data_IF_972863116488
#
_entry.id   IF_972863116488
#
_cell.length_a   1.000
_cell.length_b   1.000
_cell.length_c   1.000
_cell.angle_alpha   90.00
_cell.angle_beta   90.00
_cell.angle_gamma   90.00
#
_symmetry.space_group_name_H-M   'P 1'
#
loop_
_entity.id
_entity.type
_entity.pdbx_description
1 polymer ?
#
# COMPACT_ATOMS: atom_id res chain seq x y z
N UNK A 1 6.27 3.86 -33.58
CA UNK A 1 6.39 3.52 -32.23
C UNK A 1 5.31 4.84 -31.44
N UNK A 2 6.46 5.62 -30.61
CA UNK A 2 5.44 6.62 -29.86
C UNK A 2 4.23 7.83 -30.66
N UNK A 3 4.57 7.69 -32.20
CA UNK A 3 3.66 8.62 -32.47
C UNK A 3 2.34 7.61 -33.29
N UNK A 4 2.70 5.99 -33.25
CA UNK A 4 1.26 5.09 -33.55
C UNK A 4 0.45 4.98 -32.12
N UNK A 5 1.16 5.17 -31.32
CA UNK A 5 0.73 4.53 -29.83
C UNK A 5 0.09 6.08 -28.98
N UNK A 6 0.77 7.09 -29.77
CA UNK A 6 -0.14 8.95 -29.48
C UNK A 6 -1.60 8.64 -30.72
N UNK A 7 -1.66 8.28 -31.71
CA UNK A 7 -2.44 8.44 -33.12
C UNK A 7 -3.65 7.37 -32.36
N UNK A 8 -3.45 6.36 -31.68
CA UNK A 8 -4.36 5.27 -31.62
C UNK A 8 -4.65 5.51 -29.99
N UNK A 9 -3.87 6.21 -29.39
CA UNK A 9 -4.32 6.69 -27.77
C UNK A 9 -5.86 7.81 -28.05
N UNK A 10 -5.47 8.67 -29.00
CA UNK A 10 -6.13 9.99 -28.89
C UNK A 10 -6.53 10.39 -29.85
N UNK A 11 -7.56 10.52 -30.26
CA UNK A 11 -7.76 10.90 -31.88
C UNK A 11 -8.63 12.47 -31.81
N UNK A 12 -8.36 13.53 -32.59
CA UNK A 12 -8.92 14.81 -32.69
C UNK A 12 -8.93 15.28 -31.07
N UNK A 13 -8.32 14.57 -30.48
CA UNK A 13 -8.45 15.48 -28.73
C UNK A 13 -8.95 15.01 -28.05
N UNK A 14 -9.57 13.46 -28.62
CA UNK A 14 -10.52 12.89 -27.19
C UNK A 14 -9.73 11.57 -27.37
N UNK A 15 -9.59 11.19 -26.05
CA UNK A 15 -8.85 9.69 -26.01
C UNK A 15 -9.62 8.70 -26.11
N UNK A 16 -9.23 7.66 -27.46
CA UNK A 16 -9.93 6.23 -27.85
C UNK A 16 -9.47 5.38 -26.57
N UNK A 17 -8.47 4.41 -27.09
CA UNK A 17 -7.96 3.17 -26.27
C UNK A 17 -6.81 3.87 -25.57
N UNK A 18 -6.77 3.32 -24.01
CA UNK A 18 -5.50 3.87 -22.84
C UNK A 18 -5.39 2.39 -22.57
N UNK A 19 -5.91 1.49 -22.68
CA UNK A 19 -5.31 0.14 -21.89
C UNK A 19 -4.45 -0.51 -22.79
N UNK A 20 -3.02 -0.20 -22.32
CA UNK A 20 -1.74 -0.73 -22.33
C UNK A 20 -1.71 -2.52 -22.78
N UNK A 21 -1.95 -3.23 -22.57
CA UNK A 21 -2.24 -4.50 -22.81
C UNK A 21 -2.83 -4.42 -24.12
N UNK A 22 -4.16 -4.08 -24.35
CA UNK A 22 -4.83 -4.07 -25.95
C UNK A 22 -4.03 -3.27 -26.71
N UNK A 23 -3.89 -2.33 -26.79
CA UNK A 23 -2.62 -1.40 -27.26
C UNK A 23 -1.45 -2.34 -27.72
N UNK A 24 -0.72 -2.88 -26.76
CA UNK A 24 0.24 -3.98 -27.29
C UNK A 24 0.10 -5.28 -28.05
N UNK A 25 -1.22 -5.48 -28.24
CA UNK A 25 -1.38 -6.60 -29.88
C UNK A 25 -1.32 -5.81 -31.35
N UNK A 26 -2.06 -4.34 -31.02
CA UNK A 26 -1.84 -3.63 -31.86
C UNK A 26 -0.35 -3.06 -32.59
N UNK A 27 0.72 -2.73 -31.40
CA UNK A 27 1.02 -1.71 -31.63
C UNK A 27 2.73 -2.87 -30.94
N UNK A 28 3.30 -3.89 -32.18
CA UNK A 28 4.27 -4.54 -32.04
C UNK A 28 5.44 -3.99 -32.15
N UNK A 29 6.55 -4.11 -31.16
CA UNK A 29 7.51 -3.58 -31.24
C UNK A 29 8.79 -4.69 -32.34
N UNK A 30 8.20 -5.44 -32.61
CA UNK A 30 9.27 -6.35 -33.24
C UNK A 30 8.79 -6.14 -34.62
N UNK A 31 9.85 -6.12 -35.74
CA UNK A 31 10.18 -5.20 -36.30
C UNK A 31 9.64 -6.78 -38.16
N UNK A 32 9.15 -7.73 -37.38
CA UNK A 32 8.91 -9.19 -38.25
C UNK A 32 6.80 -9.12 -38.31
N UNK A 33 6.78 -8.97 -39.29
CA UNK A 33 5.78 -9.37 -40.23
C UNK A 33 4.54 -8.26 -40.31
N UNK A 34 4.59 -7.24 -41.13
CA UNK A 34 3.43 -6.12 -41.99
C UNK A 34 3.09 -7.58 -42.68
N UNK A 35 2.48 -8.33 -42.36
CA UNK A 35 1.86 -9.19 -43.69
C UNK A 35 0.52 -10.10 -43.31
N UNK A 36 -0.18 -9.12 -42.15
CA UNK A 36 -1.20 -9.64 -41.66
C UNK A 36 -1.82 -8.34 -41.44
N UNK A 37 -2.85 -7.81 -41.88
CA UNK A 37 -3.88 -6.92 -41.55
C UNK A 37 -4.54 -7.34 -40.38
N UNK A 38 -4.18 -6.73 -39.35
CA UNK A 38 -4.69 -7.21 -38.28
C UNK A 38 -6.04 -6.54 -37.45
N UNK A 39 -7.14 -6.92 -37.70
CA UNK A 39 -8.08 -6.64 -37.60
C UNK A 39 -8.24 -6.44 -36.08
N UNK A 40 -8.97 -5.47 -35.84
CA UNK A 40 -8.69 -4.71 -34.31
C UNK A 40 -9.76 -6.36 -33.52
N UNK A 41 -8.94 -6.38 -32.57
CA UNK A 41 -9.64 -7.41 -31.41
C UNK A 41 -11.06 -6.85 -31.18
N UNK A 42 -12.00 -8.10 -31.07
CA UNK A 42 -13.27 -7.52 -30.58
C UNK A 42 -13.41 -6.65 -29.16
N UNK A 43 -12.48 -6.42 -28.29
CA UNK A 43 -12.79 -6.38 -27.18
C UNK A 43 -12.46 -4.36 -27.26
N UNK A 44 -12.17 -3.98 -28.76
CA UNK A 44 -11.97 -2.71 -28.91
C UNK A 44 -13.79 -2.19 -29.15
N UNK A 45 -14.67 -3.06 -29.53
CA UNK A 45 -15.49 -2.58 -30.21
C UNK A 45 -16.88 -3.21 -28.86
N UNK A 46 -16.46 -3.97 -28.21
CA UNK A 46 -16.70 -4.80 -27.08
C UNK A 46 -16.76 -3.80 -25.73
N UNK A 47 -18.35 -3.96 -25.37
CA UNK A 47 -18.81 -3.38 -23.75
C UNK A 47 -18.07 -3.88 -22.74
N UNK A 48 -16.69 -4.93 -23.02
CA UNK A 48 -15.65 -5.56 -22.07
C UNK A 48 -13.94 -4.74 -22.34
N UNK A 49 -13.72 -3.81 -22.42
CA UNK A 49 -12.26 -2.87 -23.10
C UNK A 49 -10.95 -3.47 -22.50
N UNK A 50 -11.34 -4.32 -21.58
CA UNK A 50 -10.25 -4.97 -20.34
C UNK A 50 -9.80 -5.97 -20.35
N UNK A 51 -10.62 -7.11 -21.38
CA UNK A 51 -10.30 -8.26 -21.61
C UNK A 51 -10.21 -9.13 -22.54
N UNK A 52 -9.66 -10.10 -22.90
CA UNK A 52 -9.57 -11.12 -24.29
C UNK A 52 -10.54 -12.00 -24.26
N UNK A 53 -11.03 -12.72 -25.31
CA UNK A 53 -11.99 -14.02 -25.31
C UNK A 53 -10.10 -14.54 -25.73
N UNK A 54 -10.60 -15.93 -25.49
CA UNK A 54 -9.69 -17.39 -26.19
C UNK A 54 -8.55 -16.91 -24.87
N UNK A 55 -8.30 -16.70 -23.88
CA UNK A 55 -7.15 -16.48 -22.94
C UNK A 55 -7.65 -18.27 -22.24
N UNK A 56 -6.28 -18.67 -22.49
CA UNK A 56 -6.39 -19.96 -21.60
C UNK A 56 -5.11 -20.60 -20.45
N UNK A 57 -5.64 -20.45 -19.30
CA UNK A 57 -4.73 -21.31 -18.89
C UNK A 57 -4.22 -22.65 -18.39
N UNK A 58 -3.82 -23.85 -17.92
CA UNK A 58 -2.93 -24.89 -17.51
C UNK A 58 -3.55 -25.38 -15.78
N UNK A 59 -3.65 -23.84 -15.25
CA UNK A 59 -4.03 -23.87 -13.90
C UNK A 59 -5.08 -22.73 -13.67
N UNK A 60 -5.94 -22.63 -13.51
CA UNK A 60 -6.64 -21.33 -13.25
C UNK A 60 -6.85 -21.14 -11.97
N UNK A 61 -6.23 -19.64 -11.57
CA UNK A 61 -5.73 -19.09 -10.31
C UNK A 61 -6.00 -17.96 -9.69
N UNK A 62 -6.43 -17.47 -8.67
CA UNK A 62 -6.44 -16.06 -8.31
C UNK A 62 -6.08 -15.75 -7.42
N UNK A 63 -4.85 -14.52 -7.30
CA UNK A 63 -4.31 -14.27 -5.87
C UNK A 63 -4.69 -12.68 -5.82
N UNK A 64 -5.34 -12.47 -4.52
CA UNK A 64 -5.92 -11.48 -4.01
C UNK A 64 -4.99 -10.61 -2.63
N UNK A 65 -4.52 -9.61 -2.87
CA UNK A 65 -3.72 -8.84 -1.91
C UNK A 65 -4.10 -7.63 -1.34
N UNK A 66 -4.24 -7.89 -0.15
CA UNK A 66 -5.19 -6.67 0.72
C UNK A 66 -4.22 -6.01 1.28
N UNK A 67 -3.79 -4.89 0.75
CA UNK A 67 -2.75 -3.92 1.37
C UNK A 67 -2.79 -2.67 1.92
N UNK A 68 -3.17 -3.00 3.20
CA UNK A 68 -3.36 -1.56 3.99
C UNK A 68 -2.04 -0.83 3.91
N UNK A 69 -2.30 0.81 3.79
CA UNK A 69 -0.77 1.85 4.07
C UNK A 69 -1.68 2.76 5.05
N UNK A 70 -0.68 2.80 6.36
CA UNK A 70 -1.59 3.41 7.18
C UNK A 70 -0.58 5.02 7.38
N UNK A 71 -1.32 5.91 6.97
CA UNK A 71 -0.60 6.88 7.40
C UNK A 71 -1.32 7.95 9.14
N UNK A 72 -0.07 8.08 9.84
CA UNK A 72 -0.15 8.76 11.10
C UNK A 72 0.85 9.90 10.91
N UNK A 73 0.31 11.12 11.91
CA UNK A 73 0.85 12.17 12.04
C UNK A 73 1.15 12.46 13.47
N UNK A 74 2.26 12.61 14.23
CA UNK A 74 2.17 12.68 15.65
C UNK A 74 2.75 13.77 15.90
N UNK A 75 2.36 14.87 16.75
CA UNK A 75 2.80 16.35 16.79
C UNK A 75 4.08 15.85 18.16
N UNK A 76 4.94 17.06 18.16
CA UNK A 76 5.54 16.97 19.47
C UNK A 76 5.23 16.79 20.80
N UNK A 77 4.27 17.04 20.78
CA UNK A 77 3.55 16.38 22.12
C UNK A 77 2.90 15.32 22.25
N UNK A 78 3.21 14.54 21.24
CA UNK A 78 2.81 13.02 21.61
C UNK A 78 1.26 12.66 21.21
N UNK A 79 0.59 13.94 20.58
CA UNK A 79 -0.82 14.01 20.23
C UNK A 79 -0.71 13.06 18.86
N UNK A 80 -2.03 12.54 18.48
CA UNK A 80 -2.04 11.84 17.16
C UNK A 80 -3.08 12.94 16.62
N UNK A 81 -2.50 13.87 15.48
CA UNK A 81 -3.40 15.01 14.55
C UNK A 81 -3.83 14.25 13.39
N UNK A 82 -3.00 13.32 12.42
CA UNK A 82 -3.69 12.44 11.34
C UNK A 82 -3.64 11.23 11.61
N UNK A 83 -4.65 10.32 11.07
CA UNK A 83 -4.63 9.38 11.45
C UNK A 83 -5.90 8.35 10.01
N UNK A 84 -5.19 7.93 8.90
CA UNK A 84 -5.97 7.62 7.60
C UNK A 84 -5.49 6.39 7.29
N UNK A 85 -6.46 5.38 7.52
CA UNK A 85 -5.94 4.07 6.16
C UNK A 85 -6.32 4.08 5.16
N UNK A 86 -5.74 3.91 4.20
CA UNK A 86 -5.67 3.74 2.27
C UNK A 86 -5.63 2.41 2.03
N UNK A 87 -6.51 1.89 1.50
CA UNK A 87 -6.22 -0.28 1.38
C UNK A 87 -6.42 0.26 -0.20
N UNK A 88 -5.82 -0.91 -0.34
CA UNK A 88 -6.08 -1.37 -1.97
C UNK A 88 -6.28 -3.14 -1.93
N UNK A 89 -7.20 -3.48 -2.93
CA UNK A 89 -7.34 -4.59 -3.20
C UNK A 89 -6.58 -5.09 -4.54
N UNK A 90 -5.11 -5.50 -4.42
CA UNK A 90 -4.45 -6.06 -5.73
C UNK A 90 -4.78 -7.41 -6.14
N UNK A 91 -5.19 -7.33 -7.23
CA UNK A 91 -5.57 -8.72 -7.76
C UNK A 91 -4.82 -9.04 -8.77
N UNK A 92 -3.94 -10.49 -8.87
CA UNK A 92 -3.36 -11.39 -10.16
C UNK A 92 -4.55 -12.35 -10.39
N UNK A 93 -4.76 -12.30 -11.79
CA UNK A 93 -6.05 -13.39 -12.19
C UNK A 93 -5.49 -14.19 -13.48
N UNK A 94 -5.10 -15.33 -12.87
CA UNK A 94 -4.58 -16.44 -14.05
C UNK A 94 -5.98 -17.44 -14.72
N UNK A 95 -6.99 -16.49 -15.31
CA UNK A 95 -8.24 -17.23 -15.47
C UNK A 95 -8.39 -17.40 -16.99
N UNK A 96 -9.16 -18.70 -17.46
CA UNK A 96 -9.18 -18.71 -19.02
C UNK A 96 -10.61 -18.28 -19.13
N UNK A 97 -10.65 -18.07 -20.33
CA UNK A 97 -12.29 -17.35 -20.59
C UNK A 97 -12.36 -16.09 -20.62
N UNK A 98 -13.68 -15.84 -20.52
CA UNK A 98 -14.69 -14.69 -20.02
C UNK A 98 -15.17 -15.34 -18.55
N UNK A 99 -14.36 -14.83 -17.42
CA UNK A 99 -15.09 -15.40 -16.06
C UNK A 99 -15.84 -14.06 -15.43
N UNK A 100 -16.90 -14.05 -15.14
CA UNK A 100 -17.53 -13.01 -14.11
C UNK A 100 -17.45 -13.78 -12.58
N UNK A 101 -16.27 -12.81 -11.84
CA UNK A 101 -16.44 -12.72 -10.25
C UNK A 101 -17.42 -12.01 -9.81
N UNK A 102 -17.23 -12.73 -8.58
CA UNK A 102 -18.63 -11.97 -7.70
C UNK A 102 -17.70 -11.87 -5.94
N UNK A 103 -17.10 -10.28 -5.57
CA UNK A 103 -16.10 -10.48 -4.11
C UNK A 103 -17.36 -10.34 -3.44
N UNK A 104 -17.35 -10.35 -2.17
CA UNK A 104 -18.05 -10.07 -0.88
C UNK A 104 -17.24 -10.20 -0.20
N UNK A 105 -17.14 -8.48 0.50
CA UNK A 105 -16.39 -8.42 1.69
C UNK A 105 -17.21 -8.14 3.14
N UNK A 106 -17.05 -7.85 4.30
CA UNK A 106 -17.71 -7.22 5.25
C UNK A 106 -17.77 -6.30 5.59
N UNK A 107 -18.66 -5.56 4.67
CA UNK A 107 -19.46 -4.26 4.82
C UNK A 107 -20.22 -4.25 5.48
N UNK A 108 -20.34 -3.10 6.61
CA UNK A 108 -21.65 -2.67 7.53
C UNK A 108 -22.32 -2.88 6.97
N UNK A 109 -22.90 -1.52 5.46
CA UNK A 109 -23.67 -1.90 5.26
C UNK A 109 -24.45 -2.94 4.67
N UNK A 110 -23.76 -4.05 4.27
CA UNK A 110 -24.58 -5.15 3.54
C UNK A 110 -24.22 -6.37 4.35
N UNK A 111 -24.30 -5.82 6.32
CA UNK A 111 -24.35 -6.58 6.71
C UNK A 111 -25.61 -6.57 8.00
N UNK A 112 -25.95 -4.88 7.81
CA UNK A 112 -26.87 -4.61 8.44
C UNK A 112 -28.10 -4.59 7.55
N UNK A 113 -28.32 -4.92 6.29
CA UNK A 113 -29.03 -4.79 5.21
C UNK A 113 -29.68 -6.39 5.29
N UNK A 114 -28.70 -6.96 5.35
CA UNK A 114 -29.16 -8.46 6.22
C UNK A 114 -29.43 -9.01 7.64
N UNK A 115 -30.01 -8.14 8.46
CA UNK A 115 -30.49 -8.35 9.55
C UNK A 115 -29.93 -8.85 10.51
N UNK A 116 -28.25 -8.91 10.16
CA UNK A 116 -27.35 -9.48 10.98
C UNK A 116 -26.85 -8.93 12.42
N UNK A 117 -27.30 -9.35 13.51
CA UNK A 117 -26.50 -8.27 14.60
C UNK A 117 -25.09 -8.02 14.60
N UNK A 118 -24.58 -7.14 14.62
CA UNK A 118 -23.03 -6.26 14.12
C UNK A 118 -21.98 -6.46 15.82
N UNK A 119 -22.74 -7.61 16.34
CA UNK A 119 -22.33 -8.03 17.53
C UNK A 119 -20.33 -7.98 17.09
N UNK A 120 -20.01 -7.65 16.14
CA UNK A 120 -18.36 -7.26 15.99
C UNK A 120 -17.76 -7.24 14.80
N UNK A 121 -17.03 -6.20 13.77
CA UNK A 121 -16.09 -6.10 12.42
C UNK A 121 -16.89 -6.01 11.46
N UNK A 122 -18.10 -4.84 11.47
CA UNK A 122 -18.38 -4.36 10.54
C UNK A 122 -17.63 -3.09 9.76
N UNK A 123 -17.11 -2.88 8.46
CA UNK A 123 -16.71 -2.18 8.46
C UNK A 123 -16.87 -0.88 7.34
N UNK A 124 -16.93 0.66 8.32
CA UNK A 124 -17.22 1.81 7.47
C UNK A 124 -16.27 2.47 6.23
N UNK A 125 -16.52 1.75 5.05
CA UNK A 125 -15.86 2.34 4.26
C UNK A 125 -15.96 3.85 3.57
N UNK A 126 -15.34 5.11 3.76
CA UNK A 126 -15.50 6.42 3.48
C UNK A 126 -15.79 6.79 2.37
N UNK A 127 -14.53 6.03 1.16
CA UNK A 127 -14.47 6.47 -0.13
C UNK A 127 -13.81 5.23 -1.14
N UNK A 128 -14.64 4.42 -1.51
CA UNK A 128 -14.11 3.43 -2.88
C UNK A 128 -14.20 4.13 -4.12
N UNK A 129 -13.16 3.69 -4.38
CA UNK A 129 -12.93 4.20 -6.55
C UNK A 129 -12.83 2.48 -6.58
N UNK A 130 -13.51 2.60 -7.32
CA UNK A 130 -13.52 0.69 -8.24
C UNK A 130 -12.33 1.06 -9.85
N UNK A 131 -12.10 -0.54 -10.30
CA UNK A 131 -11.65 0.23 -11.56
C UNK A 131 -12.70 -0.14 -12.46
N UNK A 132 -12.30 0.29 -13.56
CA UNK A 132 -13.51 -0.02 -14.62
C UNK A 132 -14.42 -1.02 -14.79
N UNK A 133 -13.39 -2.34 -14.61
CA UNK A 133 -14.38 -3.61 -14.72
C UNK A 133 -15.30 -3.80 -13.74
N UNK A 134 -15.44 -2.98 -12.84
CA UNK A 134 -16.43 -3.19 -11.86
C UNK A 134 -18.16 -2.63 -11.85
N UNK A 135 -19.27 -3.66 -12.07
CA UNK A 135 -20.31 -3.23 -12.41
C UNK A 135 -21.27 -2.27 -10.90
N UNK A 136 -20.75 -1.16 -11.25
CA UNK A 136 -21.66 -0.25 -10.22
C UNK A 136 -22.65 -0.29 -10.17
N UNK A 137 -23.83 -0.33 -11.28
CA UNK A 137 -25.32 -0.40 -10.38
C UNK A 137 -25.83 -2.06 -9.18
N UNK A 138 -24.72 -2.94 -10.14
CA UNK A 138 -24.67 -4.08 -8.93
C UNK A 138 -24.63 -3.58 -7.48
N UNK A 139 -23.19 -3.12 -7.35
CA UNK A 139 -22.65 -2.50 -5.82
C UNK A 139 -23.58 -1.63 -5.58
N UNK A 140 -24.53 -0.62 -6.03
CA UNK A 140 -25.33 -0.03 -5.67
C UNK A 140 -26.54 -0.34 -5.04
N UNK A 141 -26.92 -1.85 -5.98
CA UNK A 141 -28.03 -2.55 -5.38
C UNK A 141 -28.04 -3.52 -4.36
N UNK A 142 -27.08 -4.17 -4.53
CA UNK A 142 -26.71 -5.52 -3.55
C UNK A 142 -25.45 -5.17 -2.63
N UNK A 143 -24.75 -4.09 -2.88
CA UNK A 143 -23.46 -4.09 -1.88
C UNK A 143 -22.33 -5.06 -2.83
N UNK A 144 -22.79 -6.00 -3.44
CA UNK A 144 -21.63 -6.84 -3.96
C UNK A 144 -20.85 -6.43 -5.16
N UNK A 145 -19.49 -6.54 -5.23
CA UNK A 145 -18.72 -6.18 -6.38
C UNK A 145 -18.84 -7.49 -7.03
N UNK A 146 -19.23 -7.15 -8.97
CA UNK A 146 -19.46 -8.04 -9.69
C UNK A 146 -18.77 -7.53 -10.89
N UNK A 147 -17.65 -8.21 -10.95
CA UNK A 147 -16.79 -7.57 -12.31
C UNK A 147 -16.24 -8.94 -13.30
N UNK A 148 -15.47 -8.67 -14.27
CA UNK A 148 -14.98 -9.54 -15.25
C UNK A 148 -14.02 -9.37 -15.24
N UNK A 149 -12.25 -10.20 -14.20
CA UNK A 149 -11.21 -9.60 -14.03
C UNK A 149 -10.77 -9.43 -15.42
N UNK A 150 -9.45 -8.02 -15.62
CA UNK A 150 -8.48 -7.95 -16.45
C UNK A 150 -7.50 -8.63 -16.36
N UNK A 151 -6.73 -9.42 -17.25
CA UNK A 151 -5.41 -10.64 -17.38
C UNK A 151 -5.01 -10.16 -16.65
N UNK A 152 -3.66 -10.94 -15.63
CA UNK A 152 -2.75 -10.66 -15.28
C UNK A 152 -3.07 -9.50 -14.17
N UNK A 153 -1.82 -9.07 -12.88
CA UNK A 153 -2.15 -7.99 -12.21
C UNK A 153 -2.87 -6.60 -12.52
N UNK A 154 -3.73 -6.48 -11.59
CA UNK A 154 -4.62 -4.95 -11.57
C UNK A 154 -4.97 -4.73 -10.13
N UNK A 155 -5.31 -3.58 -9.93
CA UNK A 155 -5.71 -2.53 -8.70
C UNK A 155 -7.40 -2.76 -8.96
N UNK A 156 -8.10 -3.84 -8.18
CA UNK A 156 -9.55 -3.66 -8.70
C UNK A 156 -10.39 -2.77 -7.63
N UNK A 157 -9.54 -2.35 -6.50
CA UNK A 157 -10.80 -1.34 -5.99
C UNK A 157 -9.56 -0.48 -4.70
N UNK A 158 -9.48 0.51 -4.47
CA UNK A 158 -8.85 1.44 -3.98
C UNK A 158 -10.01 1.83 -2.62
N UNK A 159 -9.48 2.23 -1.16
CA UNK A 159 -10.59 2.77 -0.61
C UNK A 159 -10.40 2.96 1.18
N UNK A 160 -11.04 3.92 1.49
CA UNK A 160 -10.36 5.00 2.77
C UNK A 160 -11.12 4.50 3.77
N UNK A 161 -10.66 4.91 4.62
CA UNK A 161 -10.60 4.68 6.11
C UNK A 161 -10.56 6.10 7.22
N UNK A 162 -11.41 6.58 7.69
CA UNK A 162 -10.93 8.03 8.54
C UNK A 162 -11.02 7.50 10.05
N UNK A 163 -11.05 6.04 10.37
CA UNK A 163 -10.78 5.38 11.92
C UNK A 163 -9.65 5.76 12.43
N UNK A 164 -9.85 6.42 13.53
CA UNK A 164 -8.61 6.73 14.29
C UNK A 164 -8.49 5.52 15.15
N UNK A 165 -6.89 5.46 14.26
CA UNK A 165 -6.41 4.17 14.64
C UNK A 165 -4.77 4.47 15.92
N UNK A 166 -4.78 3.27 16.83
CA UNK A 166 -3.68 3.77 17.41
C UNK A 166 -2.35 3.49 16.58
N UNK A 167 -1.26 4.36 16.54
CA UNK A 167 0.42 3.80 15.62
C UNK A 167 0.61 2.92 16.24
N UNK A 168 1.09 1.64 15.36
CA UNK A 168 1.42 0.50 15.50
C UNK A 168 2.76 0.37 15.85
N UNK A 169 3.71 0.96 15.51
CA UNK A 169 4.53 1.32 16.10
C UNK A 169 5.20 2.82 16.66
N UNK A 170 4.95 2.65 17.62
CA UNK A 170 5.04 4.06 18.71
C UNK A 170 6.63 4.50 18.76
N UNK A 171 6.93 5.49 18.47
CA UNK A 171 8.62 5.94 18.38
C UNK A 171 8.74 7.04 19.37
N UNK A 172 9.24 7.05 20.15
CA UNK A 172 9.82 8.16 21.42
C UNK A 172 11.00 8.46 21.52
N UNK A 173 11.08 9.36 20.85
CA UNK A 173 12.93 10.65 21.11
C UNK A 173 12.54 11.15 21.75
N UNK A 174 13.71 11.08 22.45
CA UNK A 174 14.38 12.09 24.02
C UNK A 174 15.94 12.31 23.26
N UNK A 175 15.96 13.88 23.35
CA UNK A 175 16.92 14.34 22.64
C UNK A 175 18.06 15.43 23.67
N UNK A 176 18.95 14.98 24.36
CA UNK A 176 19.91 15.76 25.22
C UNK A 176 20.83 16.40 24.53
N UNK A 177 20.66 17.62 24.16
CA UNK A 177 21.73 18.38 23.46
C UNK A 177 22.79 18.84 24.51
N UNK A 178 24.09 18.43 24.42
CA UNK A 178 25.41 19.71 25.58
C UNK A 178 26.24 20.40 24.78
N UNK A 179 25.77 21.67 24.82
CA UNK A 179 26.04 22.87 24.46
C UNK A 179 27.37 22.80 23.54
N UNK A 180 27.76 22.78 22.54
CA UNK A 180 28.87 22.95 21.79
C UNK A 180 29.95 21.69 21.85
N UNK A 181 29.29 20.54 22.01
CA UNK A 181 30.49 19.42 22.48
C UNK A 181 29.51 17.85 21.41
N UNK A 182 28.16 17.83 22.04
CA UNK A 182 27.48 16.31 21.97
C UNK A 182 25.65 16.52 22.07
N UNK A 183 25.24 15.66 21.06
CA UNK A 183 24.04 15.53 21.39
C UNK A 183 23.96 14.03 21.23
N UNK A 184 23.07 14.10 22.31
CA UNK A 184 22.60 12.29 22.85
C UNK A 184 20.98 12.52 22.40
N UNK A 185 21.33 11.11 21.53
CA UNK A 185 19.38 10.82 21.23
C UNK A 185 19.35 9.22 21.93
N UNK A 186 17.92 9.21 22.79
CA UNK A 186 17.51 7.77 23.37
C UNK A 186 16.22 7.92 22.77
N UNK A 187 16.13 6.72 21.87
CA UNK A 187 14.99 6.65 21.15
C UNK A 187 14.62 5.06 21.57
N UNK A 188 13.47 5.19 21.97
CA UNK A 188 12.09 4.08 22.37
C UNK A 188 11.50 3.79 21.43
N UNK A 189 11.35 2.31 20.75
CA UNK A 189 10.33 2.24 19.61
C UNK A 189 9.47 0.98 20.40
N UNK A 190 8.27 1.04 20.23
CA UNK A 190 7.31 0.24 21.13
C UNK A 190 6.47 -0.21 20.01
N UNK A 191 6.25 -1.65 19.81
CA UNK A 191 5.18 -2.00 18.99
C UNK A 191 3.79 -2.59 19.56
N UNK A 192 2.86 -1.67 19.33
CA UNK A 192 1.26 -1.63 19.74
C UNK A 192 0.31 -2.44 19.07
N UNK A 193 0.86 -3.53 18.59
CA UNK A 193 -0.28 -4.63 17.54
C UNK A 193 -0.24 -6.04 18.36
N UNK A 194 -0.63 -6.75 17.59
CA UNK A 194 -1.18 -8.02 18.97
C UNK A 194 -0.17 -8.86 18.70
N UNK A 195 0.62 -9.49 19.71
CA UNK A 195 1.83 -10.02 20.06
C UNK A 195 2.24 -11.61 18.80
N UNK A 196 0.81 -12.01 18.58
CA UNK A 196 0.90 -12.92 17.30
C UNK A 196 1.76 -12.80 15.85
N UNK A 197 1.22 -11.36 15.55
CA UNK A 197 1.97 -10.53 14.29
C UNK A 197 3.09 -9.95 14.87
N UNK A 198 4.18 -10.16 13.50
CA UNK A 198 5.18 -9.34 13.82
C UNK A 198 5.75 -8.45 12.67
N UNK A 199 6.10 -7.32 12.79
CA UNK A 199 6.64 -5.99 11.70
C UNK A 199 7.72 -6.60 10.94
N UNK A 200 7.94 -6.93 9.66
CA UNK A 200 8.72 -7.30 9.03
C UNK A 200 9.61 -6.17 8.61
N UNK A 201 10.79 -5.96 8.30
CA UNK A 201 11.68 -4.98 7.78
C UNK A 201 11.59 -3.55 8.28
N UNK A 202 11.59 -3.13 9.40
CA UNK A 202 11.26 -2.09 10.19
C UNK A 202 12.53 -1.16 10.25
N UNK A 203 12.21 0.03 9.30
CA UNK A 203 13.21 0.80 9.38
C UNK A 203 12.44 2.78 9.87
N UNK A 204 13.42 2.76 10.91
CA UNK A 204 12.87 3.85 11.54
C UNK A 204 14.45 4.79 11.53
N UNK A 205 13.67 5.96 10.78
CA UNK A 205 14.90 6.91 10.17
C UNK A 205 14.19 8.21 11.03
N UNK A 206 15.42 8.46 12.18
CA UNK A 206 15.96 9.36 12.90
C UNK A 206 16.64 10.90 12.49
N UNK A 207 15.78 12.26 12.09
CA UNK A 207 16.68 13.30 11.30
C UNK A 207 17.48 14.08 12.92
N UNK A 208 18.96 14.08 12.42
CA UNK A 208 20.30 13.96 13.24
C UNK A 208 20.85 15.80 12.44
N UNK A 209 21.69 16.50 13.21
CA UNK A 209 21.49 17.28 12.60
C UNK A 209 22.95 17.40 11.64
N UNK A 210 23.08 18.14 10.65
CA UNK A 210 23.84 18.14 9.67
C UNK A 210 25.39 18.14 9.99
N UNK A 211 25.18 18.94 10.99
CA UNK A 211 27.39 19.17 11.43
C UNK A 211 27.34 18.00 12.58
N UNK A 212 26.46 16.99 12.64
CA UNK A 212 26.42 16.14 13.06
C UNK A 212 27.95 14.76 12.83
N UNK A 213 28.97 14.99 14.13
CA UNK A 213 30.39 14.01 13.78
C UNK A 213 30.14 12.82 14.49
N UNK A 214 30.98 11.99 14.30
CA UNK A 214 31.60 10.69 15.20
C UNK A 214 30.22 9.84 15.66
N UNK A 215 29.94 9.44 15.03
CA UNK A 215 28.46 8.83 15.40
C UNK A 215 28.71 7.59 16.16
N UNK A 216 28.30 7.39 17.78
CA UNK A 216 28.50 6.27 18.54
C UNK A 216 26.90 5.86 18.93
N UNK A 217 26.61 4.81 17.96
CA UNK A 217 25.42 4.04 18.37
C UNK A 217 25.44 2.87 18.97
N UNK A 218 24.58 2.72 20.03
CA UNK A 218 24.21 1.47 20.24
C UNK A 218 22.62 0.91 20.49
N UNK A 219 22.83 -0.39 19.66
CA UNK A 219 21.10 -0.56 19.37
C UNK A 219 20.87 -1.62 20.45
N UNK A 220 19.52 -1.98 21.20
CA UNK A 220 18.93 -3.29 22.08
C UNK A 220 18.85 -4.27 20.99
N UNK A 221 18.48 -4.12 19.72
CA UNK A 221 17.86 -5.12 18.57
C UNK A 221 18.16 -4.31 17.18
N UNK A 222 18.68 -5.03 16.34
CA UNK A 222 18.97 -4.41 15.03
C UNK A 222 20.27 -3.50 15.14
N UNK A 223 20.08 -3.11 13.48
CA UNK A 223 21.41 -2.29 12.99
C UNK A 223 21.03 -0.94 13.31
N UNK A 224 21.81 -0.09 13.34
CA UNK A 224 21.55 1.76 13.32
C UNK A 224 22.87 2.10 12.16
N UNK A 225 22.65 2.35 11.05
CA UNK A 225 23.89 3.20 10.30
C UNK A 225 23.35 4.49 10.10
N UNK A 226 24.38 5.51 10.21
CA UNK A 226 24.10 7.09 9.80
C UNK A 226 24.70 7.35 8.04
N UNK A 227 23.49 7.66 7.84
CA UNK A 227 23.31 8.11 6.49
C UNK A 227 23.42 9.83 6.35
N UNK A 228 24.78 10.67 6.22
CA UNK A 228 25.19 11.43 6.25
C UNK A 228 24.12 12.20 4.82
N UNK A 229 24.18 11.62 3.90
CA UNK A 229 23.32 11.82 2.46
C UNK A 229 22.37 12.44 2.43
N UNK A 230 21.19 11.75 3.76
CA UNK A 230 20.25 12.35 4.23
C UNK A 230 19.50 12.67 5.41
N UNK A 231 21.17 13.45 6.68
CA UNK A 231 21.14 13.53 7.26
C UNK A 231 20.37 13.37 8.64
N UNK A 232 20.29 11.89 8.53
CA UNK A 232 19.49 10.94 9.09
C UNK A 232 20.16 9.40 10.08
N UNK A 233 19.83 8.91 10.98
CA UNK A 233 20.73 8.15 11.41
C UNK A 233 19.19 6.68 10.94
N UNK A 234 19.46 5.80 10.17
CA UNK A 234 19.04 4.91 9.70
C UNK A 234 19.28 3.48 10.73
N UNK A 235 17.59 3.42 11.64
CA UNK A 235 17.69 2.16 12.33
C UNK A 235 16.85 0.77 11.99
N UNK A 236 17.31 -0.36 11.57
CA UNK A 236 17.11 -1.48 10.71
C UNK A 236 16.95 -2.42 12.09
N UNK A 237 15.70 -2.93 12.24
CA UNK A 237 15.37 -4.25 12.63
C UNK A 237 14.29 -5.37 11.51
N UNK A 238 14.98 -5.94 11.38
CA UNK A 238 14.35 -6.92 10.45
C UNK A 238 13.19 -8.12 11.08
N UNK A 239 13.02 -8.29 12.41
CA UNK A 239 11.85 -8.88 12.68
C UNK A 239 11.31 -7.70 14.37
N UNK A 240 10.19 -7.21 13.75
CA UNK A 240 9.71 -6.37 15.34
C UNK A 240 8.42 -7.00 15.75
N UNK A 241 8.38 -8.00 16.75
CA UNK A 241 6.85 -8.67 17.16
C UNK A 241 6.17 -7.50 18.20
N UNK A 242 5.12 -8.29 17.92
CA UNK A 242 3.87 -7.21 18.61
C UNK A 242 4.27 -6.81 20.55
N UNK A 243 3.84 -6.06 20.76
CA UNK A 243 3.81 -6.04 22.34
C UNK A 243 5.58 -5.83 23.28
N UNK A 244 6.61 -5.83 22.15
CA UNK A 244 7.75 -5.51 22.39
C UNK A 244 8.39 -4.18 22.14
N UNK A 245 9.36 -3.45 22.97
CA UNK A 245 9.81 -2.44 23.02
C UNK A 245 11.45 -2.78 22.97
N UNK A 246 11.99 -1.80 21.92
CA UNK A 246 13.45 -1.78 21.71
C UNK A 246 13.76 -0.13 21.84
N UNK A 247 15.35 -0.42 22.56
CA UNK A 247 15.79 1.15 22.80
C UNK A 247 17.10 1.13 21.90
N UNK A 248 17.16 2.28 21.32
CA UNK A 248 18.68 3.01 20.59
C UNK A 248 19.14 4.01 21.16
N UNK A 249 20.51 3.91 21.31
CA UNK A 249 20.89 5.16 21.96
C UNK A 249 22.30 5.56 21.03
N UNK A 250 22.13 6.69 20.55
CA UNK A 250 22.90 7.14 19.70
C UNK A 250 23.28 8.73 20.35
N UNK A 251 24.99 8.84 19.97
CA UNK A 251 25.81 9.89 20.57
C UNK A 251 26.25 10.66 19.38
N UNK A 252 26.46 11.87 19.12
CA UNK A 252 27.30 12.88 17.75
C UNK A 252 28.24 14.03 18.27
N UNK A 253 29.26 13.82 18.27
CA UNK A 253 29.78 15.35 18.49
C UNK A 253 29.35 16.49 17.64
N UNK A 254 29.47 17.29 18.01
CA UNK A 254 28.63 18.94 17.57
C UNK A 254 29.75 19.79 17.28
N UNK A 255 30.50 20.52 16.61
CA UNK A 255 31.32 21.21 16.59
C UNK A 255 31.27 21.94 17.35
N UNK A 256 32.01 23.13 17.56
CA UNK A 256 32.44 23.95 19.31
C UNK A 256 32.00 25.43 18.40
N UNK A 257 31.57 25.70 17.13
CA UNK A 257 31.59 26.75 15.96
C UNK A 257 30.04 26.58 15.62
N UNK A 258 29.21 27.82 16.04
CA UNK A 258 28.02 27.74 15.49
C UNK A 258 28.12 28.71 14.76
N UNK A 259 26.85 28.72 13.41
CA UNK A 259 27.03 30.14 12.35
C UNK A 259 25.99 31.01 13.11
N UNK A 260 26.08 32.33 13.34
CA UNK A 260 25.02 33.31 13.83
C UNK A 260 23.80 32.62 13.47
N UNK A 261 23.69 32.77 12.43
CA UNK A 261 22.32 32.25 11.73
C UNK A 261 21.50 30.58 11.56
N UNK A 262 21.72 30.20 12.53
CA UNK A 262 20.38 28.77 12.62
C UNK A 262 19.02 29.24 12.88
N UNK A 263 18.45 29.50 11.69
CA UNK A 263 16.95 29.52 12.16
C UNK A 263 16.77 28.47 12.32
N UNK A 264 16.05 28.56 13.42
CA UNK A 264 14.92 27.49 14.06
C UNK A 264 14.91 26.48 13.35
N UNK A 265 15.80 25.41 13.32
CA UNK A 265 15.78 23.99 12.95
C UNK A 265 14.73 23.20 12.37
N UNK A 266 13.93 23.83 11.42
CA UNK A 266 13.13 22.76 11.48
C UNK A 266 12.92 21.16 10.93
N UNK A 267 13.28 20.73 12.64
CA UNK A 267 13.46 19.25 13.20
C UNK A 267 12.31 18.35 11.68
N UNK A 268 13.01 17.55 11.15
CA UNK A 268 12.17 16.72 10.22
C UNK A 268 11.58 15.93 11.38
N UNK A 269 10.12 15.04 11.01
CA UNK A 269 10.05 14.04 11.31
C UNK A 269 10.50 13.08 11.28
N UNK A 270 10.21 12.02 12.32
CA UNK A 270 11.08 10.24 12.37
C UNK A 270 10.33 9.91 11.68
N UNK A 271 11.07 9.19 10.64
CA UNK A 271 9.79 8.58 9.93
C UNK A 271 9.79 6.85 10.05
N UNK A 272 8.90 6.58 10.17
CA UNK A 272 9.17 4.51 9.71
C UNK A 272 8.16 4.21 8.75
N UNK A 273 8.83 3.07 9.05
CA UNK A 273 8.51 2.08 7.20
C UNK A 273 8.69 0.87 8.02
N UNK A 274 7.39 -0.26 8.05
CA UNK A 274 7.31 -1.23 8.51
C UNK A 274 5.95 -2.38 7.41
N UNK A 275 6.43 -3.60 7.44
CA UNK A 275 5.53 -4.06 6.86
C UNK A 275 4.80 -4.83 7.78
N UNK A 276 3.89 -5.82 7.92
CA UNK A 276 3.04 -6.60 8.55
C UNK A 276 1.89 -7.46 7.88
N UNK A 277 2.77 -9.04 8.02
CA UNK A 277 1.80 -9.40 7.28
C UNK A 277 0.72 -10.18 7.87
N UNK A 278 0.11 -10.66 7.11
CA UNK A 278 -1.44 -11.20 7.98
C UNK A 278 -2.07 -10.54 8.34
N UNK A 279 -2.40 -9.43 8.85
CA UNK A 279 -2.63 -8.48 9.57
C UNK A 279 -3.53 -7.30 8.64
N UNK A 280 -5.15 -6.86 9.22
CA UNK A 280 -5.25 -5.53 8.65
C UNK A 280 -5.52 -4.60 9.92
N UNK A 281 -5.42 -3.63 10.06
CA UNK A 281 -5.86 -2.26 10.93
C UNK A 281 -7.56 -1.84 10.41
N UNK A 282 -8.05 -2.04 9.88
CA UNK A 282 -9.74 -1.66 9.14
C UNK A 282 -10.09 -2.94 9.83
N UNK A 283 -9.81 -3.89 9.83
CA UNK A 283 -10.64 -5.52 10.14
C UNK A 283 -11.23 -5.81 8.61
N UNK A 284 -10.96 -5.59 7.42
CA UNK A 284 -10.96 -5.88 6.28
C UNK A 284 -11.30 -7.49 6.02
N UNK A 285 -12.29 -8.15 5.73
CA UNK A 285 -12.16 -9.66 5.67
C UNK A 285 -12.97 -9.97 3.75
N UNK A 286 -12.10 -10.62 3.10
CA UNK A 286 -12.91 -11.14 2.05
C UNK A 286 -13.88 -12.60 2.46
N UNK A 287 -15.13 -12.05 2.41
CA UNK A 287 -16.16 -13.34 2.81
C UNK A 287 -15.89 -14.37 1.63
N UNK A 288 -16.19 -14.05 0.75
CA UNK A 288 -16.17 -15.16 -0.75
C UNK A 288 -15.37 -14.64 -2.05
N UNK A 289 -15.04 -15.40 -2.62
CA UNK A 289 -15.02 -15.17 -3.96
C UNK A 289 -15.16 -15.71 -4.71
N UNK A 290 -16.56 -15.63 -5.76
CA UNK A 290 -16.99 -16.49 -6.43
C UNK A 290 -16.59 -16.18 -8.10
N UNK A 291 -16.03 -17.26 -8.81
CA UNK A 291 -15.55 -17.27 -10.38
C UNK A 291 -16.92 -18.11 -10.81
N UNK A 292 -17.38 -17.21 -11.99
CA UNK A 292 -18.45 -18.02 -12.77
C UNK A 292 -17.89 -18.04 -14.02
N UNK A 293 -17.65 -19.13 -14.72
CA UNK A 293 -17.30 -19.19 -15.75
C UNK A 293 -18.16 -20.35 -16.74
N UNK A 294 -18.65 -20.19 -17.86
CA UNK A 294 -19.76 -21.43 -18.64
C UNK A 294 -18.85 -22.47 -18.76
N UNK A 295 -17.71 -22.52 -19.02
CA UNK A 295 -16.68 -23.67 -18.92
C UNK A 295 -17.00 -24.55 -17.93
N UNK A 296 -17.29 -23.79 -16.69
CA UNK A 296 -17.55 -24.72 -15.62
C UNK A 296 -15.95 -25.14 -14.62
N UNK A 297 -14.76 -24.89 -14.65
CA UNK A 297 -13.71 -25.12 -14.54
C UNK A 297 -13.97 -24.18 -12.91
N UNK A 298 -12.79 -25.25 -11.92
CA UNK A 298 -12.51 -25.17 -10.99
C UNK A 298 -11.44 -24.01 -10.82
N UNK A 299 -11.90 -22.73 -10.12
CA UNK A 299 -10.57 -22.12 -9.33
C UNK A 299 -10.03 -21.86 -8.03
N UNK A 300 -8.37 -21.58 -7.95
CA UNK A 300 -8.17 -21.57 -6.22
C UNK A 300 -8.13 -19.94 -6.32
N UNK A 301 -8.82 -19.16 -5.48
CA UNK A 301 -8.42 -18.19 -5.08
C UNK A 301 -7.39 -18.10 -3.88
N UNK A 302 -6.84 -17.40 -3.90
CA UNK A 302 -5.74 -17.03 -2.65
C UNK A 302 -5.89 -15.72 -2.38
N UNK A 303 -5.87 -15.54 -0.76
CA UNK A 303 -5.85 -14.32 -0.05
C UNK A 303 -4.67 -14.13 0.69
N UNK A 304 -4.27 -12.82 0.81
CA UNK A 304 -3.42 -12.53 1.44
C UNK A 304 -3.47 -11.04 2.25
N UNK A 305 -3.36 -10.88 3.20
CA UNK A 305 -3.47 -9.30 3.93
C UNK A 305 -2.35 -8.94 4.23
N UNK A 306 -1.76 -7.22 4.22
CA UNK A 306 -0.78 -6.75 4.45
C UNK A 306 -0.80 -5.47 5.01
N UNK A 307 0.04 -4.78 6.24
CA UNK A 307 -0.62 -3.78 6.66
C UNK A 307 1.15 -3.01 6.41
N UNK A 308 1.07 -2.21 5.75
CA UNK A 308 2.25 -0.96 5.82
C UNK A 308 2.34 0.47 5.63
N UNK A 309 3.50 1.02 6.12
CA UNK A 309 3.46 2.28 6.79
C UNK A 309 3.19 2.88 5.53
N UNK A 310 2.26 3.79 5.06
CA UNK A 310 1.87 5.40 4.36
C UNK A 310 2.91 6.73 4.67
N UNK A 311 2.40 7.19 4.70
CA UNK A 311 2.97 8.21 5.59
C UNK A 311 2.96 8.77 7.14
N UNK A 312 3.79 7.78 7.78
CA UNK A 312 3.93 7.36 8.94
C UNK A 312 5.04 8.59 9.60
N UNK A 313 4.65 9.46 10.22
CA UNK A 313 5.42 10.83 10.53
C UNK A 313 5.15 11.24 12.17
N UNK A 314 6.49 11.04 12.82
CA UNK A 314 6.36 11.60 14.58
C UNK A 314 7.15 12.65 14.68
N UNK A 315 6.71 13.92 15.10
CA UNK A 315 7.28 15.31 14.92
C UNK A 315 8.39 15.26 16.68
N UNK A 316 8.95 15.70 16.75
CA UNK A 316 10.53 15.79 18.15
C UNK A 316 9.88 17.13 18.11
#
# INVERSE_FOLDING_TARGET
MQYELLDEMMDFGYPQYTEAKILSEFIKTDAYRMEVTTRPPMAVTNAVSWRMDGIKYKKNEVFLDVVESVNILVNSNGQLVRSDVVGALKMRTYLSGMPECKLGLNDRVLLEAQGRSTKGKAIDLDDIKFHQCVRLTRFENDRTISFIPPDGAFDLMTYRLSTQVKPLIWVEAQVERHSRSRVEFMIKARSQFKERSTASNVEIELPVPADASTPAVRTSMGTAVYAPEKEALIWKIKSFPGGKEYMMRAKFGLPSIEAEDVVIEKRPPIRVKFEIPYFTVSGIQVRYLKIIEKSGYQALPWVRYITTAGEYELRI
#
